data_IF_253221172688
#
_entry.id   IF_253221172688
#
_cell.length_a   1.000
_cell.length_b   1.000
_cell.length_c   1.000
_cell.angle_alpha   90.00
_cell.angle_beta   90.00
_cell.angle_gamma   90.00
#
_symmetry.space_group_name_H-M   'P 1'
#
loop_
_entity.id
_entity.type
_entity.pdbx_description
1 polymer ?
#
# COMPACT_ATOMS: atom_id res chain seq x y z
N UNK A 1 -53.14 7.04 32.77
CA UNK A 1 -54.27 6.29 32.87
C UNK A 1 -55.12 5.57 31.80
N UNK A 2 -55.78 5.04 31.46
CA UNK A 2 -55.34 3.54 31.37
C UNK A 2 -55.60 2.62 30.48
N UNK A 3 -55.83 1.74 29.52
CA UNK A 3 -55.02 0.50 30.81
C UNK A 3 -55.16 -0.89 30.07
N UNK A 4 -53.87 -1.39 29.94
CA UNK A 4 -53.75 -3.05 29.02
C UNK A 4 -54.92 -3.98 29.59
N UNK A 5 -55.41 -4.23 28.45
CA UNK A 5 -55.79 -6.57 28.68
C UNK A 5 -56.19 -6.66 27.42
N UNK A 6 -56.21 -8.05 26.57
CA UNK A 6 -55.46 -9.90 27.22
C UNK A 6 -55.60 -10.23 26.04
N UNK A 7 -55.00 -11.10 25.59
CA UNK A 7 -55.16 -12.22 25.74
C UNK A 7 -54.16 -13.47 24.92
N UNK A 8 -53.74 -14.57 25.61
CA UNK A 8 -53.28 -15.87 24.74
C UNK A 8 -54.12 -16.59 23.69
N UNK A 9 -53.55 -16.88 23.19
CA UNK A 9 -54.22 -18.43 22.97
C UNK A 9 -52.92 -19.03 21.49
N UNK A 10 -52.62 -20.78 22.69
CA UNK A 10 -51.78 -21.42 21.46
C UNK A 10 -52.65 -22.40 20.53
N UNK A 11 -51.88 -22.79 19.84
CA UNK A 11 -52.08 -24.01 19.39
C UNK A 11 -50.93 -24.48 18.31
N UNK A 12 -50.58 -26.06 17.83
CA UNK A 12 -49.51 -26.77 17.67
C UNK A 12 -50.03 -27.74 16.45
N UNK A 13 -49.40 -27.52 15.75
CA UNK A 13 -49.65 -28.83 14.39
C UNK A 13 -48.89 -28.86 13.35
N UNK A 14 -48.25 -29.34 12.50
CA UNK A 14 -47.64 -30.55 12.33
C UNK A 14 -46.82 -30.90 10.81
N UNK A 15 -45.73 -31.01 11.29
CA UNK A 15 -45.25 -32.26 9.64
C UNK A 15 -45.58 -32.05 8.27
N UNK A 16 -44.74 -31.45 7.45
CA UNK A 16 -44.76 -32.41 6.02
C UNK A 16 -42.93 -32.33 5.59
N UNK A 17 -42.48 -33.70 5.31
CA UNK A 17 -40.89 -33.80 4.65
C UNK A 17 -41.33 -33.94 3.19
N UNK A 18 -40.35 -33.43 2.49
CA UNK A 18 -39.43 -34.44 1.48
C UNK A 18 -37.96 -34.16 0.76
N UNK A 19 -37.45 -35.47 0.73
CA UNK A 19 -35.88 -35.24 0.06
C UNK A 19 -35.79 -34.47 -0.72
N UNK A 20 -34.36 -34.14 -0.96
CA UNK A 20 -33.08 -34.60 -1.95
C UNK A 20 -31.70 -34.88 -1.92
N UNK A 21 -31.18 -35.49 -2.29
CA UNK A 21 -29.58 -35.80 -2.79
C UNK A 21 -28.77 -35.14 -2.55
N UNK A 22 -27.88 -34.95 -1.44
CA UNK A 22 -26.35 -34.72 -1.77
C UNK A 22 -25.55 -35.63 -2.54
N UNK A 23 -25.12 -35.61 -3.26
CA UNK A 23 -23.89 -36.62 -3.98
C UNK A 23 -22.52 -36.63 -3.21
N UNK A 24 -21.89 -36.88 -2.34
CA UNK A 24 -20.75 -37.31 -1.92
C UNK A 24 -19.48 -37.78 -3.00
N UNK A 25 -18.67 -37.32 -3.08
CA UNK A 25 -17.53 -37.85 -3.92
C UNK A 25 -16.09 -37.43 -2.53
N UNK A 26 -15.59 -38.93 -2.37
CA UNK A 26 -14.65 -39.17 -1.62
C UNK A 26 -13.36 -39.07 -1.90
N UNK A 27 -12.38 -38.86 -1.20
CA UNK A 27 -10.93 -39.44 -1.05
C UNK A 27 -10.51 -39.40 0.13
N UNK A 28 -10.97 -40.61 0.93
CA UNK A 28 -9.92 -41.13 1.65
C UNK A 28 -8.58 -41.78 1.54
N UNK A 29 -7.68 -41.06 1.77
CA UNK A 29 -6.07 -42.20 2.11
C UNK A 29 -5.63 -41.37 2.77
N UNK A 30 -4.51 -41.87 3.84
CA UNK A 30 -3.58 -41.73 4.62
C UNK A 30 -3.56 -40.56 5.39
N UNK A 31 -4.35 -41.13 6.95
CA UNK A 31 -3.44 -40.86 7.85
C UNK A 31 -3.98 -42.12 8.94
N UNK A 32 -3.00 -42.96 9.16
CA UNK A 32 -2.34 -43.67 11.03
C UNK A 32 -1.39 -43.41 11.25
N UNK A 33 -1.53 -43.19 12.27
CA UNK A 33 -0.41 -43.65 13.66
C UNK A 33 0.52 -42.26 13.64
N UNK A 34 0.16 -41.29 14.92
CA UNK A 34 1.52 -40.75 15.32
C UNK A 34 1.13 -40.65 16.69
N UNK A 35 1.34 -41.50 17.70
CA UNK A 35 2.15 -41.62 19.13
C UNK A 35 2.77 -40.43 19.55
N UNK A 36 2.14 -40.10 20.52
CA UNK A 36 2.92 -38.87 21.10
C UNK A 36 4.78 -39.01 21.33
N UNK A 37 5.11 -37.91 21.69
CA UNK A 37 6.47 -38.11 22.06
C UNK A 37 7.01 -36.84 21.97
N UNK A 38 7.51 -35.44 23.78
CA UNK A 38 7.55 -34.39 23.16
C UNK A 38 8.91 -33.93 22.62
N UNK A 39 9.14 -32.68 22.07
CA UNK A 39 10.79 -32.52 21.84
C UNK A 39 10.23 -31.16 20.65
N UNK A 40 10.97 -29.61 21.21
CA UNK A 40 11.42 -28.49 21.04
C UNK A 40 11.20 -28.22 19.17
N UNK A 41 11.12 -28.56 18.32
CA UNK A 41 11.58 -27.69 17.14
C UNK A 41 10.76 -26.88 16.70
N UNK A 42 10.82 -25.03 16.22
CA UNK A 42 10.32 -24.26 15.42
C UNK A 42 10.71 -24.33 13.92
N UNK A 43 9.21 -24.37 12.83
CA UNK A 43 9.02 -24.54 11.53
C UNK A 43 10.37 -24.03 11.05
N UNK A 44 11.18 -24.23 10.35
CA UNK A 44 11.87 -23.34 9.55
C UNK A 44 11.94 -24.17 8.21
N UNK A 45 11.28 -23.91 7.30
CA UNK A 45 11.69 -24.64 5.71
C UNK A 45 10.29 -23.74 4.97
N UNK A 46 10.49 -23.05 4.01
CA UNK A 46 9.90 -22.56 2.78
C UNK A 46 10.29 -23.48 1.69
N UNK A 47 9.15 -24.45 0.98
CA UNK A 47 9.49 -25.48 -0.01
C UNK A 47 10.36 -25.09 -1.28
N UNK A 48 11.82 -25.36 -0.92
CA UNK A 48 13.07 -25.01 -1.91
C UNK A 48 12.37 -25.49 -3.58
N UNK A 49 12.40 -24.98 -4.23
CA UNK A 49 12.09 -25.16 -5.74
C UNK A 49 13.50 -25.39 -6.70
N UNK A 50 14.34 -26.29 -7.05
CA UNK A 50 15.48 -26.42 -7.50
C UNK A 50 15.07 -26.41 -9.48
N UNK A 51 15.06 -24.88 -9.58
CA UNK A 51 15.31 -24.91 -11.54
C UNK A 51 16.56 -24.49 -11.64
N UNK A 52 17.78 -25.40 -12.75
CA UNK A 52 18.56 -25.31 -13.33
C UNK A 52 18.50 -25.04 -14.37
N UNK A 53 18.87 -23.40 -15.18
CA UNK A 53 19.40 -23.45 -16.43
C UNK A 53 19.80 -21.82 -16.94
N UNK A 54 20.75 -21.98 -17.02
CA UNK A 54 21.36 -20.60 -17.68
C UNK A 54 20.63 -20.19 -18.78
N UNK A 55 20.47 -18.56 -18.96
CA UNK A 55 19.63 -18.11 -19.92
C UNK A 55 20.21 -16.86 -19.82
N UNK A 56 21.29 -16.33 -20.27
CA UNK A 56 22.21 -15.29 -20.53
C UNK A 56 21.40 -14.53 -21.57
N UNK A 57 19.75 -13.94 -21.06
CA UNK A 57 19.12 -12.95 -21.91
C UNK A 57 19.63 -11.82 -21.56
N UNK A 58 20.53 -10.56 -22.19
CA UNK A 58 21.14 -9.66 -22.59
C UNK A 58 19.87 -8.44 -22.52
N UNK A 59 19.55 -8.06 -21.30
CA UNK A 59 18.31 -7.10 -20.85
C UNK A 59 18.37 -6.30 -21.56
N UNK A 60 18.30 -5.82 -22.75
CA UNK A 60 18.11 -4.36 -23.41
C UNK A 60 17.41 -3.37 -21.91
N UNK A 61 18.46 -2.84 -21.61
CA UNK A 61 18.31 -1.85 -20.21
C UNK A 61 17.02 -0.89 -21.03
N UNK A 62 15.39 -1.47 -20.75
CA UNK A 62 14.44 -0.33 -21.25
C UNK A 62 14.73 0.54 -19.57
N UNK A 63 15.18 1.86 -20.07
CA UNK A 63 15.30 2.92 -18.97
C UNK A 63 13.94 3.53 -19.05
N UNK A 64 13.69 2.53 -17.86
CA UNK A 64 11.92 3.26 -17.25
C UNK A 64 12.38 4.98 -17.11
N UNK A 65 10.73 5.79 -17.17
CA UNK A 65 10.98 6.60 -16.47
C UNK A 65 10.50 6.88 -15.27
N UNK A 66 11.63 7.35 -14.19
CA UNK A 66 11.08 7.47 -12.96
C UNK A 66 9.68 8.53 -13.03
N UNK A 67 8.78 8.49 -11.83
CA UNK A 67 8.19 9.14 -12.07
C UNK A 67 8.35 10.18 -10.22
N UNK A 68 7.56 11.30 -9.90
CA UNK A 68 7.36 11.75 -9.23
C UNK A 68 5.84 11.41 -8.78
N UNK A 69 5.71 10.54 -7.47
CA UNK A 69 4.66 10.44 -7.18
C UNK A 69 4.29 11.44 -5.86
N UNK A 70 3.09 12.34 -5.59
CA UNK A 70 2.94 13.21 -4.75
C UNK A 70 2.08 12.35 -3.72
N UNK A 71 2.15 12.81 -2.48
CA UNK A 71 1.67 12.21 -1.02
C UNK A 71 0.96 13.44 -0.48
N UNK A 72 -0.21 13.41 0.09
CA UNK A 72 -1.07 13.77 1.14
C UNK A 72 -1.48 13.15 2.52
N UNK A 73 -0.47 13.52 3.43
CA UNK A 73 -0.76 13.02 4.65
C UNK A 73 -1.55 14.06 5.38
N UNK A 74 -2.86 12.82 6.07
CA UNK A 74 -3.95 13.64 6.57
C UNK A 74 -3.66 13.20 8.13
N UNK A 75 -4.18 13.90 8.91
CA UNK A 75 -4.41 13.73 10.50
C UNK A 75 -5.28 15.07 10.91
N UNK A 76 -6.51 14.34 11.27
CA UNK A 76 -7.41 15.04 12.33
C UNK A 76 -8.25 15.93 10.98
N UNK A 77 -8.35 15.46 9.95
CA UNK A 77 -8.89 16.16 8.62
C UNK A 77 -8.26 17.38 7.99
N UNK A 78 -6.96 17.67 8.13
CA UNK A 78 -5.96 18.30 8.21
C UNK A 78 -4.45 17.76 6.99
N UNK A 79 -4.65 18.57 6.15
CA UNK A 79 -3.36 18.19 5.49
C UNK A 79 -1.83 18.67 6.33
N UNK A 80 -1.07 17.24 6.80
CA UNK A 80 0.69 17.61 7.84
C UNK A 80 1.34 17.05 6.88
N UNK A 81 2.59 17.47 7.59
CA UNK A 81 3.84 16.66 7.12
C UNK A 81 4.28 16.49 8.38
N UNK A 82 5.46 15.52 8.60
CA UNK A 82 4.96 14.62 10.00
C UNK A 82 6.47 14.22 9.61
N UNK A 83 7.50 14.00 11.04
CA UNK A 83 8.50 13.16 11.16
C UNK A 83 8.40 12.38 11.79
N UNK A 84 8.06 11.49 10.61
CA UNK A 84 7.17 9.96 11.28
C UNK A 84 7.82 8.95 12.07
N UNK A 85 8.99 9.27 12.35
CA UNK A 85 9.44 8.28 14.08
C UNK A 85 8.71 9.05 15.38
N UNK A 86 7.61 9.77 14.83
CA UNK A 86 7.20 10.54 16.18
C UNK A 86 5.48 10.23 15.99
N UNK A 87 5.35 9.42 15.17
CA UNK A 87 4.08 8.69 15.62
C UNK A 87 4.10 7.51 16.83
N UNK A 88 2.95 8.08 17.53
CA UNK A 88 2.97 7.02 18.48
C UNK A 88 1.42 6.92 18.64
N UNK A 89 0.58 5.35 19.21
CA UNK A 89 -0.41 5.15 19.59
C UNK A 89 -0.57 5.41 21.44
N UNK A 90 -1.68 6.46 21.45
CA UNK A 90 -1.92 7.03 22.92
C UNK A 90 -3.21 7.53 22.78
N UNK A 91 -3.74 6.36 23.16
CA UNK A 91 -5.02 6.94 23.55
C UNK A 91 -5.23 7.47 25.19
N UNK A 92 -3.46 8.01 25.29
CA UNK A 92 -3.52 8.85 26.19
C UNK A 92 -2.77 9.77 26.08
N UNK A 93 -3.72 11.12 26.39
CA UNK A 93 -3.48 12.53 26.89
C UNK A 93 -1.70 13.17 27.44
N UNK A 94 -1.09 12.18 27.15
CA UNK A 94 0.02 12.36 27.76
C UNK A 94 1.06 12.86 26.69
N UNK A 95 1.21 14.12 26.67
CA UNK A 95 2.31 15.18 26.45
C UNK A 95 3.47 14.82 25.26
N UNK A 96 3.83 13.81 24.47
CA UNK A 96 4.95 13.74 23.46
C UNK A 96 4.25 13.95 22.33
N UNK A 97 3.89 15.46 22.05
CA UNK A 97 3.25 16.08 20.53
C UNK A 97 4.06 15.24 19.64
N UNK A 98 2.91 14.76 18.35
CA UNK A 98 3.64 14.58 17.09
C UNK A 98 4.35 15.57 16.12
N UNK A 99 5.21 15.74 15.92
CA UNK A 99 6.10 16.52 15.67
C UNK A 99 5.89 16.82 13.82
N UNK A 100 5.21 17.65 14.01
CA UNK A 100 4.75 18.37 12.85
C UNK A 100 5.49 19.31 12.33
N UNK A 101 6.04 19.30 11.05
CA UNK A 101 6.74 20.00 10.54
C UNK A 101 6.18 21.04 9.56
N UNK A 102 5.10 20.94 9.17
CA UNK A 102 3.98 21.55 8.66
C UNK A 102 2.24 21.32 8.61
N UNK A 103 1.59 21.92 8.78
CA UNK A 103 0.31 21.88 8.93
C UNK A 103 -0.36 22.72 7.82
N UNK A 104 -1.08 22.43 6.86
CA UNK A 104 -1.95 23.44 5.82
C UNK A 104 -2.93 24.22 6.11
N UNK A 105 -3.08 25.09 5.83
CA UNK A 105 -4.61 25.65 5.62
C UNK A 105 -5.60 25.00 4.51
N UNK A 106 -4.53 24.50 3.23
CA UNK A 106 -5.40 24.33 2.06
C UNK A 106 -6.00 22.54 2.15
N UNK A 107 -7.27 21.96 1.97
CA UNK A 107 -7.67 21.23 1.95
C UNK A 107 -6.82 20.18 0.97
N UNK A 108 -7.12 18.84 1.25
CA UNK A 108 -6.73 17.51 0.77
C UNK A 108 -7.28 17.54 -0.87
N UNK A 109 -8.43 18.15 -0.87
CA UNK A 109 -9.18 18.17 -2.54
C UNK A 109 -8.17 19.60 -3.33
N UNK A 110 -7.82 20.42 -2.63
CA UNK A 110 -6.80 21.42 -3.53
C UNK A 110 -6.09 21.07 -3.57
N UNK A 111 -5.16 19.87 -3.01
CA UNK A 111 -3.59 19.62 -3.15
C UNK A 111 -4.03 18.35 -4.23
N UNK A 112 -4.88 17.61 -4.26
CA UNK A 112 -5.41 16.50 -5.02
C UNK A 112 -5.83 17.13 -6.62
N UNK A 113 -6.62 18.79 -6.59
CA UNK A 113 -6.59 19.18 -7.97
C UNK A 113 -5.41 19.47 -8.25
N UNK A 114 -4.17 20.49 -7.58
CA UNK A 114 -2.51 21.18 -8.21
C UNK A 114 -2.24 19.54 -8.52
N UNK A 115 -2.44 18.67 -7.84
CA UNK A 115 -1.67 16.82 -8.68
C UNK A 115 -2.42 16.77 -9.43
N UNK A 116 -3.63 16.85 -10.43
CA UNK A 116 -3.97 16.18 -11.43
C UNK A 116 -4.37 17.44 -12.21
N UNK A 117 -3.81 18.48 -12.12
CA UNK A 117 -3.86 19.60 -13.10
C UNK A 117 -2.16 19.37 -13.45
N UNK A 118 -1.38 19.47 -13.10
CA UNK A 118 -0.07 18.97 -13.36
C UNK A 118 0.19 17.26 -13.92
N UNK A 119 -0.85 16.85 -13.75
CA UNK A 119 -1.09 15.25 -14.79
C UNK A 119 -0.14 14.40 -13.99
N UNK A 120 0.29 14.94 -12.33
CA UNK A 120 0.78 13.65 -11.92
C UNK A 120 0.10 12.51 -11.29
N UNK A 121 0.03 11.22 -11.67
CA UNK A 121 -0.38 10.35 -11.41
C UNK A 121 0.06 9.24 -10.25
N UNK A 122 -0.56 8.35 -9.73
CA UNK A 122 -0.34 7.28 -8.53
C UNK A 122 0.13 8.23 -7.50
N UNK A 123 -0.40 9.16 -7.37
CA UNK A 123 0.10 10.16 -5.70
C UNK A 123 -1.00 9.63 -4.49
N UNK A 124 -0.24 9.47 -3.60
CA UNK A 124 -0.77 8.68 -1.99
C UNK A 124 -1.83 10.08 -1.57
N UNK A 125 -2.74 9.27 -0.77
CA UNK A 125 -3.62 9.85 0.42
C UNK A 125 -3.77 9.05 1.41
N UNK A 126 -2.41 9.39 2.64
CA UNK A 126 -2.02 8.52 3.60
C UNK A 126 -2.94 9.22 4.76
N UNK A 127 -3.89 8.16 5.30
CA UNK A 127 -4.85 8.80 6.77
C UNK A 127 -3.86 8.49 7.89
N UNK A 128 -3.16 9.63 8.54
CA UNK A 128 -2.06 9.15 9.60
C UNK A 128 -3.05 8.92 11.43
N UNK A 129 -4.68 9.00 10.74
CA UNK A 129 -5.73 8.78 12.04
C UNK A 129 -6.87 7.96 11.84
N UNK A 130 -7.18 6.96 12.73
CA UNK A 130 -8.79 6.42 12.18
C UNK A 130 -9.83 7.33 12.21
N UNK A 131 -9.88 8.84 12.59
CA UNK A 131 -10.77 9.69 12.98
C UNK A 131 -11.73 9.90 11.84
N UNK A 132 -12.78 10.11 11.75
CA UNK A 132 -14.08 10.15 11.22
C UNK A 132 -13.44 11.66 9.84
N UNK A 133 -12.45 12.87 10.06
CA UNK A 133 -12.57 13.85 9.90
C UNK A 133 -10.95 13.48 8.79
N UNK A 134 -10.25 12.48 9.06
CA UNK A 134 -9.28 12.27 7.91
C UNK A 134 -9.98 11.57 7.33
N UNK A 135 -11.01 10.31 7.69
CA UNK A 135 -11.62 9.10 6.27
C UNK A 135 -11.86 10.78 5.24
N UNK A 136 -13.28 11.86 6.38
CA UNK A 136 -13.97 12.65 4.80
C UNK A 136 -12.88 13.32 3.95
N UNK A 137 -11.83 13.66 5.02
CA UNK A 137 -10.94 14.48 3.67
C UNK A 137 -9.82 13.72 2.81
N UNK A 138 -9.58 12.42 2.80
CA UNK A 138 -8.93 11.48 2.63
C UNK A 138 -10.58 11.39 0.93
N UNK A 139 -11.57 11.28 1.16
CA UNK A 139 -12.46 10.41 0.69
C UNK A 139 -12.56 12.06 -0.59
N UNK A 140 -12.55 13.36 -0.08
CA UNK A 140 -12.92 14.52 -0.20
C UNK A 140 -11.92 14.46 -1.92
N UNK A 141 -10.45 14.18 -1.49
CA UNK A 141 -9.12 14.00 -2.44
C UNK A 141 -9.23 12.83 -3.34
N UNK A 142 -10.13 12.06 -3.04
CA UNK A 142 -10.32 10.87 -3.72
C UNK A 142 -11.47 11.06 -4.91
N UNK A 143 -12.28 12.21 -4.48
CA UNK A 143 -13.16 12.76 -5.61
C UNK A 143 -12.37 13.85 -6.26
N UNK A 144 -11.69 14.66 -6.04
CA UNK A 144 -11.29 15.60 -6.86
C UNK A 144 -9.84 14.95 -7.57
N UNK A 145 -9.58 13.73 -7.81
CA UNK A 145 -8.54 13.47 -8.29
C UNK A 145 -9.01 12.20 -8.28
N UNK A 146 -10.18 11.28 -9.05
CA UNK A 146 -10.62 9.74 -9.07
C UNK A 146 -9.63 9.00 -10.09
N UNK A 147 -9.64 7.82 -9.91
CA UNK A 147 -8.88 6.86 -10.84
C UNK A 147 -10.00 6.55 -11.82
N UNK A 148 -9.39 5.96 -12.80
CA UNK A 148 -10.62 5.94 -13.36
C UNK A 148 -11.54 4.54 -13.42
N UNK A 149 -12.75 4.82 -13.24
CA UNK A 149 -14.04 4.17 -12.96
C UNK A 149 -14.36 3.56 -14.19
N UNK A 150 -13.77 1.80 -14.62
CA UNK A 150 -14.54 1.81 -15.16
C UNK A 150 -15.76 0.78 -14.85
N UNK A 151 -17.09 0.89 -15.05
CA UNK A 151 -18.51 0.16 -14.83
C UNK A 151 -19.06 -0.32 -16.38
N UNK A 152 -18.56 0.13 -17.35
CA UNK A 152 -18.95 -0.25 -18.81
C UNK A 152 -18.41 -1.57 -19.25
N UNK A 153 -19.73 -2.13 -19.84
CA UNK A 153 -19.10 -3.06 -20.81
C UNK A 153 -18.74 -2.61 -21.90
N UNK A 154 -17.44 -3.08 -22.45
CA UNK A 154 -16.88 -2.71 -23.12
C UNK A 154 -16.72 -3.83 -24.81
N UNK A 155 -17.47 -2.87 -25.52
CA UNK A 155 -17.33 -3.94 -26.78
C UNK A 155 -16.15 -5.06 -26.86
N UNK A 156 -16.37 -6.09 -27.06
CA UNK A 156 -15.23 -7.10 -27.40
C UNK A 156 -13.88 -6.99 -28.19
N UNK A 157 -14.47 -5.53 -29.08
CA UNK A 157 -13.54 -5.68 -30.47
C UNK A 157 -12.51 -4.15 -30.16
N UNK A 158 -12.03 -3.37 -28.86
CA UNK A 158 -11.61 -2.46 -28.20
C UNK A 158 -10.89 -2.78 -26.94
N UNK A 159 -11.11 -4.35 -26.56
CA UNK A 159 -10.90 -4.74 -25.22
C UNK A 159 -9.52 -4.86 -25.25
N UNK A 160 -8.49 -4.64 -26.46
CA UNK A 160 -6.85 -4.85 -26.55
C UNK A 160 -6.39 -3.37 -26.57
N UNK A 161 -6.66 -2.71 -27.25
CA UNK A 161 -6.21 -0.82 -26.73
C UNK A 161 -7.14 -0.46 -25.70
N UNK A 162 -7.68 -0.54 -25.11
CA UNK A 162 -8.33 -0.14 -23.90
C UNK A 162 -7.43 -1.08 -22.69
N UNK A 163 -6.51 -1.96 -22.76
CA UNK A 163 -6.11 -2.58 -21.37
C UNK A 163 -5.28 -1.49 -20.93
N UNK A 164 -4.67 -0.87 -21.61
CA UNK A 164 -3.45 0.11 -21.33
C UNK A 164 -4.31 1.62 -20.43
N UNK A 165 -5.03 1.84 -20.53
CA UNK A 165 -6.28 3.01 -20.20
C UNK A 165 -6.99 2.01 -18.79
N UNK A 166 -7.00 1.13 -17.95
CA UNK A 166 -7.24 0.03 -17.23
C UNK A 166 -6.92 0.88 -15.74
N UNK A 167 -6.32 1.73 -15.87
CA UNK A 167 -4.90 2.01 -14.20
C UNK A 167 -4.88 3.21 -14.99
N UNK A 168 -5.56 4.23 -15.62
CA UNK A 168 -5.12 5.75 -15.73
C UNK A 168 -5.84 6.68 -15.09
N UNK A 169 -4.78 7.10 -14.14
CA UNK A 169 -4.76 8.37 -13.25
C UNK A 169 -5.56 7.92 -11.45
N UNK A 170 -5.36 8.38 -10.93
CA UNK A 170 -5.76 9.17 -9.44
C UNK A 170 -4.94 8.89 -8.48
N UNK A 171 -5.43 9.33 -7.55
CA UNK A 171 -5.14 8.46 -6.15
C UNK A 171 -5.15 7.24 -5.83
N UNK A 172 -4.12 6.98 -4.84
CA UNK A 172 -4.08 5.72 -3.95
C UNK A 172 -4.26 6.08 -2.50
N UNK A 173 -4.96 5.11 -2.30
CA UNK A 173 -5.27 5.63 -0.47
C UNK A 173 -4.70 4.38 0.63
N UNK A 174 -4.34 4.79 1.70
CA UNK A 174 -3.54 4.20 2.94
C UNK A 174 -3.98 4.76 4.38
N UNK A 175 -3.61 3.97 5.09
CA UNK A 175 -4.13 4.08 6.46
C UNK A 175 -5.42 3.39 7.25
N UNK A 176 -5.33 2.59 7.89
CA UNK A 176 -6.12 1.78 8.17
C UNK A 176 -7.08 0.69 7.37
N UNK A 177 -6.58 0.64 6.28
CA UNK A 177 -7.18 -0.41 5.17
C UNK A 177 -7.13 -1.86 5.75
N UNK A 178 -8.42 -2.30 5.47
CA UNK A 178 -8.51 -3.58 5.94
C UNK A 178 -9.65 -4.37 5.04
N UNK A 179 -9.99 -5.63 5.21
CA UNK A 179 -11.22 -6.21 4.38
C UNK A 179 -12.25 -5.85 4.30
N UNK A 180 -12.54 -4.65 5.27
CA UNK A 180 -14.45 -4.61 5.55
C UNK A 180 -14.28 -3.14 5.10
N UNK A 181 -13.31 -1.95 4.81
CA UNK A 181 -13.43 -0.91 3.87
C UNK A 181 -12.55 -1.10 2.36
N UNK A 182 -11.76 -1.66 2.34
CA UNK A 182 -10.77 -1.79 1.15
C UNK A 182 -12.00 -1.00 -0.44
N UNK A 183 -12.68 -1.81 -0.28
CA UNK A 183 -13.57 -1.82 -1.51
C UNK A 183 -14.74 -0.97 -1.40
N UNK A 184 -15.01 -0.19 -0.22
CA UNK A 184 -15.86 1.09 -0.58
C UNK A 184 -14.43 2.31 -0.77
N UNK A 185 -13.53 2.83 -0.73
CA UNK A 185 -12.31 3.33 -1.24
C UNK A 185 -12.03 3.30 -2.28
N UNK A 186 -12.06 2.02 -3.10
CA UNK A 186 -12.30 2.05 -4.52
C UNK A 186 -13.12 2.87 -5.14
N UNK A 187 -14.50 2.60 -4.91
CA UNK A 187 -15.63 2.73 -5.05
C UNK A 187 -15.77 4.32 -4.93
N UNK A 188 -15.34 4.97 -4.02
CA UNK A 188 -15.05 5.99 -3.56
C UNK A 188 -13.80 6.90 -5.00
N UNK A 189 -13.19 6.36 -5.88
CA UNK A 189 -12.21 6.66 -6.66
C UNK A 189 -10.85 6.35 -6.72
N UNK A 190 -10.65 5.51 -5.23
CA UNK A 190 -9.00 5.45 -5.41
C UNK A 190 -8.44 4.31 -6.49
N UNK A 191 -7.77 4.77 -7.10
CA UNK A 191 -7.12 3.92 -7.82
C UNK A 191 -6.84 2.42 -7.13
N UNK A 192 -6.19 2.85 -6.49
CA UNK A 192 -5.40 1.26 -5.51
C UNK A 192 -6.00 1.71 -3.88
N UNK A 193 -5.81 0.51 -3.22
CA UNK A 193 -5.70 0.57 -1.44
C UNK A 193 -4.61 0.50 -1.43
N UNK A 194 -3.79 1.19 -0.65
CA UNK A 194 -2.32 0.88 0.65
C UNK A 194 -2.71 0.28 2.14
N UNK A 195 -2.16 -1.06 1.75
CA UNK A 195 -1.80 -1.70 2.98
C UNK A 195 -0.56 -1.95 3.91
N UNK A 196 -0.56 -1.75 5.14
CA UNK A 196 0.53 -2.38 6.04
C UNK A 196 -0.08 -2.82 6.57
N UNK A 197 -0.09 -2.68 7.97
CA UNK A 197 -0.32 -2.94 9.40
C UNK A 197 -1.15 -4.05 9.53
N UNK A 198 -2.26 -4.14 8.75
CA UNK A 198 -3.38 -5.22 8.74
C UNK A 198 -3.48 -6.56 7.90
N UNK A 199 -2.12 -6.27 7.00
CA UNK A 199 -1.07 -7.30 6.64
C UNK A 199 0.16 -7.98 7.96
N UNK A 200 0.96 -6.98 7.90
CA UNK A 200 1.90 -6.71 8.73
C UNK A 200 1.15 -6.77 10.15
N UNK A 201 1.31 -8.11 11.22
CA UNK A 201 0.86 -7.46 12.78
C UNK A 201 1.86 -8.37 13.51
N UNK A 202 2.15 -7.96 14.81
CA UNK A 202 2.79 -8.23 15.92
C UNK A 202 4.10 -9.49 14.92
N UNK A 203 4.73 -8.15 14.30
CA UNK A 203 6.36 -8.75 13.84
C UNK A 203 6.00 -10.14 12.89
N UNK A 204 4.88 -10.47 12.21
CA UNK A 204 4.57 -11.71 11.50
C UNK A 204 4.12 -11.34 10.35
N UNK A 205 3.95 -11.59 8.97
CA UNK A 205 2.85 -11.62 7.93
C UNK A 205 1.44 -12.23 7.80
N UNK A 206 0.38 -11.49 8.10
CA UNK A 206 -0.76 -12.60 7.79
C UNK A 206 -1.16 -12.80 6.29
N UNK A 207 -0.55 -13.92 5.96
CA UNK A 207 -1.00 -14.31 4.46
C UNK A 207 -2.48 -14.90 4.17
N UNK A 208 -2.92 -14.98 4.94
CA UNK A 208 -4.25 -15.22 4.65
C UNK A 208 -5.39 -13.88 4.98
N UNK A 209 -5.15 -13.02 5.57
CA UNK A 209 -5.50 -11.27 5.42
C UNK A 209 -5.46 -10.89 3.92
N UNK A 210 -3.45 -11.37 3.94
CA UNK A 210 -3.51 -10.46 2.15
C UNK A 210 -4.19 -11.24 1.39
N UNK A 211 -4.47 -12.64 1.21
CA UNK A 211 -5.29 -13.24 0.18
C UNK A 211 -6.67 -12.78 0.35
N UNK A 212 -7.16 -12.42 1.66
CA UNK A 212 -8.66 -11.94 1.70
C UNK A 212 -8.31 -10.83 1.26
N UNK A 213 -8.22 -9.77 1.47
CA UNK A 213 -7.62 -8.71 0.85
C UNK A 213 -7.76 -9.07 -1.30
N UNK A 214 -6.68 -9.78 -1.91
CA UNK A 214 -6.61 -9.48 -3.38
C UNK A 214 -8.03 -10.40 -3.29
N UNK A 215 -8.85 -10.77 -2.79
CA UNK A 215 -9.96 -11.78 -3.21
C UNK A 215 -11.13 -10.16 -3.46
N UNK A 216 -10.76 -9.48 -2.55
CA UNK A 216 -12.04 -8.60 -2.09
C UNK A 216 -11.68 -7.10 -3.24
N UNK A 217 -10.61 -6.84 -3.46
CA UNK A 217 -10.17 -5.37 -4.57
C UNK A 217 -9.51 -5.96 -5.73
N UNK A 218 -9.04 -7.27 -5.65
CA UNK A 218 -7.83 -7.84 -7.14
C UNK A 218 -6.46 -7.38 -6.36
N UNK A 219 -5.68 -8.08 -7.35
CA UNK A 219 -4.24 -7.51 -6.58
C UNK A 219 -3.81 -6.49 -7.50
N UNK A 220 -4.49 -5.89 -8.85
CA UNK A 220 -3.94 -4.88 -9.57
C UNK A 220 -4.64 -3.68 -8.94
N UNK A 221 -5.72 -3.71 -7.62
CA UNK A 221 -5.84 -2.61 -7.10
C UNK A 221 -4.63 -2.38 -5.45
N UNK A 222 -4.05 -3.09 -5.24
CA UNK A 222 -3.19 -3.25 -3.79
C UNK A 222 -1.91 -2.70 -4.34
N UNK A 223 -1.99 -2.14 -3.80
CA UNK A 223 0.07 -1.32 -2.83
C UNK A 223 0.10 -2.40 -1.36
N UNK A 224 0.89 -2.85 -1.29
CA UNK A 224 1.94 -3.21 -0.15
C UNK A 224 2.89 -1.71 0.02
N UNK A 225 2.54 -1.77 1.17
CA UNK A 225 3.94 -0.60 2.21
C UNK A 225 4.33 -1.38 2.74
N UNK A 226 5.47 -0.89 2.43
CA UNK A 226 6.76 -2.16 3.34
C UNK A 226 7.86 -0.93 3.76
N UNK A 227 7.36 -0.47 5.36
CA UNK A 227 8.22 0.38 5.75
C UNK A 227 9.40 -0.36 5.76
N UNK A 228 11.09 -0.20 5.96
CA UNK A 228 11.88 -0.63 6.37
C UNK A 228 12.82 0.00 7.41
N UNK A 229 14.03 -0.82 8.07
CA UNK A 229 14.74 -0.39 8.68
C UNK A 229 16.07 -1.17 8.49
N UNK A 230 17.36 -0.33 8.71
CA UNK A 230 17.86 -1.82 8.53
C UNK A 230 18.63 -2.01 9.71
N UNK A 231 19.21 -3.00 9.73
CA UNK A 231 19.21 -4.02 11.05
C UNK A 231 20.43 -4.89 10.64
N UNK A 232 21.66 -5.45 10.90
CA UNK A 232 22.53 -6.09 11.25
C UNK A 232 23.23 -5.99 9.39
N UNK A 233 23.03 -5.02 8.55
CA UNK A 233 23.56 -5.00 7.39
C UNK A 233 22.22 -4.93 6.59
N UNK A 234 20.69 -5.56 6.68
CA UNK A 234 19.77 -6.26 6.00
C UNK A 234 18.74 -4.99 6.53
N UNK A 235 17.58 -5.02 5.51
CA UNK A 235 16.44 -4.22 5.80
C UNK A 235 15.27 -5.24 6.16
N UNK A 236 14.89 -4.56 7.69
CA UNK A 236 13.91 -5.59 7.94
C UNK A 236 12.47 -4.44 7.71
N UNK A 237 11.58 -5.11 7.23
CA UNK A 237 10.05 -4.88 7.23
C UNK A 237 9.69 -4.09 9.33
N UNK A 238 9.21 -2.95 9.05
CA UNK A 238 8.79 -2.68 10.56
C UNK A 238 7.57 -2.03 10.49
N UNK A 239 6.60 -2.67 11.58
CA UNK A 239 5.41 -2.96 11.89
C UNK A 239 5.35 -1.97 13.33
N UNK A 240 4.26 -1.35 13.69
CA UNK A 240 3.71 -0.47 14.92
C UNK A 240 3.99 0.59 14.58
N UNK A 241 4.66 1.66 13.60
CA UNK A 241 4.57 2.73 13.53
C UNK A 241 6.50 2.52 13.62
N UNK A 242 6.67 1.55 12.68
CA UNK A 242 8.32 1.30 12.68
C UNK A 242 8.68 1.47 14.06
N UNK A 243 8.28 0.92 14.98
CA UNK A 243 8.64 0.59 16.57
C UNK A 243 8.97 -1.31 16.50
N UNK A 244 8.85 -1.46 16.28
CA UNK A 244 8.50 -3.45 16.18
C UNK A 244 9.00 -4.21 15.33
N UNK A 245 9.99 -4.60 14.64
CA UNK A 245 10.87 -5.40 13.78
C UNK A 245 10.01 -6.96 13.09
N UNK A 246 10.13 -6.70 11.92
CA UNK A 246 9.39 -8.24 11.81
C UNK A 246 10.84 -9.61 11.46
N UNK A 247 9.83 -10.47 11.15
CA UNK A 247 11.14 -11.30 10.91
C UNK A 247 11.26 -11.31 9.45
N UNK A 248 10.54 -10.55 8.82
CA UNK A 248 10.78 -10.33 6.76
C UNK A 248 11.56 -9.48 6.52
N UNK A 249 12.81 -9.69 6.22
CA UNK A 249 13.82 -9.23 5.74
C UNK A 249 13.82 -8.80 4.23
N UNK A 250 13.61 -7.25 3.27
CA UNK A 250 14.00 -7.28 2.15
C UNK A 250 15.16 -7.80 1.69
N UNK A 251 14.81 -8.57 0.50
CA UNK A 251 15.27 -9.72 -0.84
C UNK A 251 14.52 -9.53 -1.96
N UNK A 252 15.35 -10.11 -3.12
CA UNK A 252 14.73 -10.93 -4.25
C UNK A 252 13.53 -11.80 -4.11
N UNK A 253 13.77 -12.91 -3.35
CA UNK A 253 13.21 -13.84 -2.92
C UNK A 253 11.40 -13.14 -2.68
N UNK A 254 11.31 -12.73 -1.45
CA UNK A 254 10.31 -11.94 -0.96
C UNK A 254 9.94 -10.84 -1.54
N UNK A 255 10.32 -9.88 -1.81
CA UNK A 255 10.02 -9.32 -3.10
C UNK A 255 9.29 -9.75 -4.54
N UNK A 256 9.32 -10.80 -5.19
CA UNK A 256 8.77 -11.53 -5.81
C UNK A 256 7.48 -12.88 -5.24
N UNK A 257 7.78 -12.93 -3.90
CA UNK A 257 6.84 -13.73 -3.71
C UNK A 257 5.93 -12.58 -3.44
N UNK A 258 5.51 -11.01 -2.76
CA UNK A 258 4.48 -10.38 -2.58
C UNK A 258 4.39 -9.61 -3.77
N UNK A 259 5.09 -9.58 -4.60
CA UNK A 259 4.20 -9.44 -6.10
C UNK A 259 3.33 -9.87 -6.73
N UNK A 260 3.07 -11.42 -6.19
CA UNK A 260 1.84 -11.85 -6.78
C UNK A 260 0.46 -11.71 -6.29
N UNK A 261 0.80 -10.95 -5.33
CA UNK A 261 -0.50 -10.14 -4.15
C UNK A 261 -0.49 -8.57 -4.36
N UNK A 262 0.04 -8.13 -4.95
CA UNK A 262 0.39 -7.00 -5.32
C UNK A 262 0.39 -6.39 -6.49
N UNK A 263 0.32 -4.81 -6.95
CA UNK A 263 0.16 -4.45 -8.33
C UNK A 263 1.79 -3.41 -8.02
N UNK A 264 1.45 -2.75 -6.89
CA UNK A 264 2.96 -1.87 -6.41
C UNK A 264 3.38 -1.99 -5.12
N UNK A 265 4.60 -1.51 -5.11
CA UNK A 265 5.17 -1.26 -3.75
C UNK A 265 5.09 -0.07 -3.31
N UNK A 266 5.04 0.44 -1.86
CA UNK A 266 5.73 1.55 -1.05
C UNK A 266 6.46 1.49 -0.36
N UNK A 267 7.49 1.73 -0.53
CA UNK A 267 8.73 2.10 0.51
C UNK A 267 9.27 2.88 1.50
N UNK A 268 9.14 2.68 2.49
CA UNK A 268 8.70 4.02 3.35
C UNK A 268 10.99 3.42 4.08
N UNK A 269 11.75 4.49 3.78
CA UNK A 269 13.05 4.55 4.06
C UNK A 269 13.05 4.99 5.95
N UNK A 270 12.41 4.05 6.73
CA UNK A 270 12.19 4.63 8.05
C UNK A 270 13.22 5.85 8.33
N UNK A 271 14.21 5.31 8.22
CA UNK A 271 16.42 5.79 9.18
C UNK A 271 16.12 7.17 8.29
N UNK A 272 15.60 8.20 7.56
CA UNK A 272 15.75 8.52 6.93
C UNK A 272 14.36 9.74 6.54
N UNK A 273 13.36 8.68 6.82
CA UNK A 273 11.96 9.49 6.40
C UNK A 273 11.48 10.70 7.29
N UNK A 274 10.86 11.99 6.63
CA UNK A 274 10.72 13.45 7.29
C UNK A 274 12.03 13.86 8.10
N UNK A 275 12.96 13.56 7.68
CA UNK A 275 14.41 14.25 8.70
C UNK A 275 15.08 15.36 7.55
N UNK A 276 14.86 15.13 6.49
CA UNK A 276 15.69 16.15 5.12
C UNK A 276 17.19 15.42 5.49
N UNK A 277 17.54 14.57 5.54
CA UNK A 277 19.04 14.10 5.89
C UNK A 277 19.91 13.50 4.80
N UNK A 278 19.27 13.44 3.60
CA UNK A 278 19.36 12.29 2.64
C UNK A 278 18.62 11.33 2.63
N UNK A 279 18.67 11.33 0.95
CA UNK A 279 18.34 9.38 0.86
C UNK A 279 18.84 7.86 1.42
N UNK A 280 18.33 6.91 1.49
CA UNK A 280 19.27 5.68 1.36
C UNK A 280 19.23 5.06 0.00
N UNK A 281 20.38 5.18 -0.06
CA UNK A 281 20.92 4.51 -2.01
C UNK A 281 21.00 3.07 -1.62
N UNK A 282 21.62 3.07 -1.01
CA UNK A 282 21.87 1.21 -0.38
C UNK A 282 19.93 0.18 -0.85
N UNK A 283 19.35 0.84 0.14
CA UNK A 283 17.58 0.38 -0.39
C UNK A 283 16.90 1.00 -1.14
N UNK A 284 17.38 2.26 -2.01
CA UNK A 284 16.90 2.24 -3.60
C UNK A 284 17.79 1.02 -3.92
N UNK A 285 19.03 0.97 -4.56
CA UNK A 285 19.77 -0.26 -5.42
C UNK A 285 19.15 -1.55 -4.77
N UNK A 286 18.91 -1.65 -3.85
CA UNK A 286 18.16 -3.05 -3.27
C UNK A 286 16.97 -3.03 -4.12
N UNK A 287 15.89 -1.93 -4.23
CA UNK A 287 14.69 -1.86 -5.22
C UNK A 287 14.59 -2.18 -6.40
N UNK A 288 15.79 -1.50 -6.93
CA UNK A 288 15.80 -1.08 -8.40
C UNK A 288 16.60 -2.40 -8.74
N UNK A 289 17.74 -3.49 -8.16
CA UNK A 289 17.67 -4.52 -8.55
C UNK A 289 16.88 -5.39 -8.61
N UNK A 290 16.07 -5.37 -7.85
CA UNK A 290 14.87 -6.67 -7.19
C UNK A 290 13.73 -6.50 -7.54
N UNK A 291 13.18 -5.47 -7.21
CA UNK A 291 11.37 -5.40 -7.49
C UNK A 291 10.75 -5.16 -8.56
N UNK A 292 10.15 -6.62 -9.00
CA UNK A 292 9.51 -7.12 -10.25
C UNK A 292 8.36 -6.79 -10.40
N UNK A 293 7.96 -5.48 -9.67
CA UNK A 293 6.63 -4.48 -10.05
C UNK A 293 7.05 -3.12 -9.67
N UNK A 294 6.19 -2.22 -9.83
CA UNK A 294 6.44 -0.92 -9.92
C UNK A 294 7.03 -0.55 -8.29
N UNK A 295 7.78 -0.11 -7.80
CA UNK A 295 7.77 0.68 -6.25
C UNK A 295 7.99 2.06 -6.31
N UNK A 296 7.43 2.65 -5.35
CA UNK A 296 8.11 4.07 -5.00
C UNK A 296 8.57 3.84 -4.00
N UNK A 297 9.72 4.74 -3.93
CA UNK A 297 10.47 4.79 -2.93
C UNK A 297 10.02 6.55 -1.73
N UNK A 298 10.18 6.05 -0.36
CA UNK A 298 9.62 7.33 0.14
C UNK A 298 10.80 7.49 1.19
N UNK A 299 10.95 9.29 1.48
CA UNK A 299 12.09 9.21 2.77
C UNK A 299 13.41 9.92 1.83
N UNK A 300 14.01 10.89 3.52
CA UNK A 300 14.99 11.36 3.09
C UNK A 300 15.41 12.51 2.02
N UNK A 301 14.27 12.80 0.95
CA UNK A 301 14.88 13.79 -0.17
C UNK A 301 14.80 15.41 0.70
N UNK A 302 15.72 15.75 -0.40
CA UNK A 302 16.16 17.51 0.17
C UNK A 302 16.10 18.40 -0.38
N UNK A 303 16.79 17.69 -1.74
CA UNK A 303 17.28 18.30 -2.90
C UNK A 303 16.99 17.76 -4.30
N UNK A 304 17.08 18.83 -5.45
CA UNK A 304 16.72 18.24 -6.74
C UNK A 304 17.75 16.98 -6.70
N UNK A 305 18.59 17.05 -6.19
CA UNK A 305 20.16 16.02 -6.30
C UNK A 305 19.93 14.70 -6.08
N UNK A 306 19.35 14.29 -5.02
CA UNK A 306 18.35 13.19 -4.24
C UNK A 306 17.69 12.66 -5.26
N UNK A 307 16.66 13.64 -6.30
CA UNK A 307 15.93 13.03 -6.96
C UNK A 307 17.06 12.03 -7.94
N UNK A 308 18.02 12.96 -8.37
CA UNK A 308 18.62 11.98 -9.91
C UNK A 308 19.86 10.65 -8.89
N UNK A 309 20.20 10.86 -7.77
CA UNK A 309 20.32 9.99 -7.16
C UNK A 309 19.57 8.68 -6.77
N UNK A 310 18.51 8.97 -6.65
CA UNK A 310 17.33 8.27 -6.60
C UNK A 310 17.28 6.96 -7.89
N UNK A 311 16.84 8.22 -9.15
CA UNK A 311 17.06 7.63 -10.32
C UNK A 311 18.37 7.11 -10.46
N UNK A 312 19.34 7.20 -10.67
CA UNK A 312 20.70 6.65 -10.97
C UNK A 312 21.12 5.07 -9.40
N UNK A 313 20.81 5.16 -8.51
CA UNK A 313 20.58 4.35 -7.59
C UNK A 313 20.21 3.43 -7.58
N UNK A 314 18.52 3.47 -8.58
CA UNK A 314 17.37 2.83 -8.53
C UNK A 314 17.49 2.18 -9.90
N UNK A 315 18.37 2.09 -11.00
CA UNK A 315 18.74 2.05 -12.41
C UNK A 315 17.67 2.57 -13.01
N UNK A 316 16.50 3.62 -12.88
CA UNK A 316 15.37 3.88 -13.27
C UNK A 316 14.09 3.64 -13.30
N UNK A 317 14.36 2.38 -12.13
CA UNK A 317 13.36 1.36 -12.12
C UNK A 317 12.27 1.76 -10.77
N UNK A 318 12.54 2.94 -10.09
CA UNK A 318 12.16 3.37 -8.17
C UNK A 318 12.16 4.59 -8.95
N UNK A 319 10.57 4.86 -8.43
CA UNK A 319 9.61 6.01 -8.58
C UNK A 319 10.00 6.81 -7.12
N UNK A 320 9.65 7.54 -6.88
CA UNK A 320 9.83 8.44 -5.81
C UNK A 320 9.11 9.58 -4.80
N UNK A 321 8.43 9.75 -3.39
CA UNK A 321 8.04 10.86 -3.67
C UNK A 321 8.53 11.62 -2.41
N UNK A 322 7.72 12.96 -2.21
CA UNK A 322 8.66 14.08 -1.77
C UNK A 322 7.23 14.48 -0.91
N UNK A 323 7.56 14.64 0.42
CA UNK A 323 6.62 15.25 1.48
C UNK A 323 7.39 16.49 1.74
N UNK A 324 8.14 16.36 2.86
CA UNK A 324 7.84 17.40 3.79
C UNK A 324 9.28 18.65 3.42
N UNK A 325 10.23 17.96 2.18
CA UNK A 325 11.36 19.07 1.44
C UNK A 325 10.58 20.24 0.78
N UNK A 326 9.19 19.60 0.29
CA UNK A 326 8.59 20.62 -0.77
C UNK A 326 8.32 21.85 -0.19
N UNK A 327 8.39 22.94 -1.03
CA UNK A 327 7.73 24.54 -0.43
C UNK A 327 5.92 24.10 -0.61
N UNK A 328 5.42 23.56 -0.98
CA UNK A 328 3.83 23.56 -0.84
C UNK A 328 3.80 22.90 0.61
N UNK A 329 4.85 22.33 1.46
CA UNK A 329 4.86 21.94 2.98
C UNK A 329 5.37 22.82 4.02
N UNK A 330 5.74 24.00 3.67
CA UNK A 330 6.73 24.64 4.50
C UNK A 330 8.79 24.18 4.36
N UNK A 331 8.91 23.38 3.00
CA UNK A 331 10.18 23.24 2.63
C UNK A 331 10.84 24.38 1.69
N UNK A 332 12.21 23.60 1.38
CA UNK A 332 12.93 24.60 0.58
C UNK A 332 12.97 24.03 -0.92
N UNK A 333 12.64 22.99 -1.15
CA UNK A 333 12.63 22.59 -2.74
C UNK A 333 11.40 22.56 -3.35
N UNK A 334 11.54 23.58 -4.48
CA UNK A 334 10.44 24.15 -4.97
C UNK A 334 9.68 23.32 -5.76
N UNK A 335 8.30 22.78 -5.57
CA UNK A 335 7.17 21.70 -6.10
C UNK A 335 7.46 22.05 -7.78
N UNK A 336 7.23 23.20 -8.17
CA UNK A 336 7.56 23.12 -9.94
C UNK A 336 8.76 22.29 -10.58
N UNK A 337 9.98 22.72 -9.75
CA UNK A 337 11.42 22.32 -10.20
C UNK A 337 11.13 20.71 -10.01
N UNK A 338 10.32 19.85 -8.81
CA UNK A 338 10.13 19.04 -8.96
C UNK A 338 9.03 18.46 -10.54
N UNK A 339 7.91 19.19 -10.46
CA UNK A 339 7.30 18.71 -11.66
C UNK A 339 7.66 19.10 -12.97
N UNK A 340 8.74 19.74 -12.86
CA UNK A 340 9.70 19.90 -14.53
C UNK A 340 10.27 18.72 -14.51
N UNK A 341 10.92 18.44 -13.56
CA UNK A 341 11.91 17.20 -13.26
C UNK A 341 11.57 16.12 -13.66
N UNK A 342 10.15 15.78 -13.29
CA UNK A 342 9.24 14.80 -13.57
C UNK A 342 8.98 14.51 -14.76
N UNK A 343 8.28 15.65 -15.62
CA UNK A 343 7.98 15.54 -17.17
C UNK A 343 9.10 15.43 -18.14
N UNK A 344 10.60 15.91 -17.60
CA UNK A 344 11.54 15.39 -18.26
C UNK A 344 11.85 14.58 -18.42
N UNK A 345 11.34 13.41 -17.43
CA UNK A 345 11.51 11.60 -17.81
C UNK A 345 10.36 11.18 -18.24
N UNK A 346 9.36 11.29 -18.57
CA UNK A 346 8.50 11.20 -19.27
C UNK A 346 8.63 10.79 -21.09
N UNK A 347 9.53 12.51 -21.15
CA UNK A 347 9.80 13.23 -22.59
C UNK A 347 11.42 12.37 -23.28
N UNK A 348 11.94 11.73 -22.43
CA UNK A 348 13.20 10.86 -22.34
C UNK A 348 12.73 9.50 -22.72
N UNK A 349 11.68 9.29 -22.77
CA UNK A 349 10.57 7.65 -23.59
C UNK A 349 10.49 7.38 -25.08
N UNK A 350 10.64 8.57 -25.95
CA UNK A 350 10.37 8.95 -27.29
C UNK A 350 11.94 8.41 -27.78
#
# INVERSE_FOLDING_TARGET
MATSSSSLRASASSSSKFLASRKVFSSSSFFHGFQRHHGNRFITSFPSLHASSQSSSSCLSIKCAVRFRPCIDIHKGKVKQIVGSTLRDSKEEDGSALVTNFESDKSAAEFANLYKEDGLMGGHVIMLGADDLSKAAAVEALHAYPGSKYKLPIPQIIHFWLMDLKNLGGLQVGGGINVNNALNYIEEGASHVIVTSYVFNNAQMDLERLKDLVRVVGKQKLVLDLSCRKKDGRYAIVTDRWQKFSDVYLDEEVLEFLANYADEFLVHGVDVEGKRLGIDEELVALLGRHSPIPVTYAGGVTTMIDLERIKVAGDGCVDLTVGSALDIFGGNLPYKDVVAWHARQETLMV
#
